data_IF_336302694710
#
_entry.id   IF_336302694710
#
_cell.length_a   1.000
_cell.length_b   1.000
_cell.length_c   1.000
_cell.angle_alpha   90.00
_cell.angle_beta   90.00
_cell.angle_gamma   90.00
#
_symmetry.space_group_name_H-M   'P 1'
#
loop_
_entity.id
_entity.type
_entity.pdbx_description
1 polymer ?
#
# COMPACT_ATOMS: atom_id res chain seq x y z
N UNK A 1 3.26 -16.87 -31.91
CA UNK A 1 3.15 -16.78 -30.59
C UNK A 1 2.56 -15.74 -29.35
N UNK A 2 1.67 -16.36 -28.61
CA UNK A 2 1.31 -15.42 -27.37
C UNK A 2 1.99 -14.16 -27.26
N UNK A 3 1.28 -13.17 -27.36
CA UNK A 3 2.23 -12.36 -26.75
C UNK A 3 2.18 -11.89 -25.27
N UNK A 4 2.90 -11.92 -24.54
CA UNK A 4 2.94 -11.98 -23.27
C UNK A 4 1.62 -10.61 -22.80
N UNK A 5 1.09 -10.54 -21.39
CA UNK A 5 0.10 -9.67 -21.47
C UNK A 5 0.89 -8.77 -20.94
N UNK A 6 0.35 -7.18 -20.64
CA UNK A 6 0.47 -5.95 -20.18
C UNK A 6 1.02 -6.06 -18.70
N UNK A 7 2.17 -6.02 -18.03
CA UNK A 7 2.22 -6.03 -16.58
C UNK A 7 2.04 -5.13 -15.83
N UNK A 8 1.59 -3.42 -16.49
CA UNK A 8 1.89 -2.42 -15.92
C UNK A 8 0.93 -2.23 -14.96
N UNK A 9 -0.62 -2.70 -15.76
CA UNK A 9 -1.63 -2.96 -14.56
C UNK A 9 -1.10 -3.16 -13.13
N UNK A 10 -0.58 -3.91 -13.21
CA UNK A 10 -0.22 -5.10 -12.17
C UNK A 10 1.21 -4.42 -11.26
N UNK A 11 1.96 -3.34 -11.79
CA UNK A 11 2.90 -2.85 -10.70
C UNK A 11 3.06 -1.35 -10.98
N UNK A 12 2.03 -1.04 -11.41
CA UNK A 12 1.96 0.75 -11.43
C UNK A 12 0.44 1.00 -10.54
N UNK A 13 0.56 2.21 -9.85
CA UNK A 13 -0.65 2.51 -9.88
C UNK A 13 -0.67 3.97 -10.55
N UNK A 14 -1.57 3.88 -11.25
CA UNK A 14 -2.72 5.15 -12.34
C UNK A 14 -2.18 6.25 -11.73
N UNK A 15 -1.43 7.30 -12.34
CA UNK A 15 -1.68 8.73 -12.17
C UNK A 15 -2.97 9.02 -11.81
N UNK A 16 -4.15 8.84 -12.58
CA UNK A 16 -5.33 9.17 -12.03
C UNK A 16 -5.77 9.02 -10.37
N UNK A 17 -5.03 7.70 -10.37
CA UNK A 17 -5.49 7.23 -8.97
C UNK A 17 -4.64 7.89 -8.24
N UNK A 18 -3.55 7.96 -8.11
CA UNK A 18 -2.45 8.63 -7.32
C UNK A 18 -3.23 10.29 -6.95
N UNK A 19 -3.88 10.89 -8.23
CA UNK A 19 -4.31 12.37 -7.86
C UNK A 19 -5.61 12.06 -6.88
N UNK A 20 -6.35 11.64 -7.26
CA UNK A 20 -7.51 11.06 -6.42
C UNK A 20 -7.17 10.75 -4.77
N UNK A 21 -6.25 9.97 -4.61
CA UNK A 21 -5.91 9.92 -3.39
C UNK A 21 -4.97 10.84 -2.88
N UNK A 22 -3.94 11.50 -3.33
CA UNK A 22 -3.39 13.08 -2.93
C UNK A 22 -4.47 13.91 -2.81
N UNK A 23 -5.97 14.08 -3.28
CA UNK A 23 -6.66 15.17 -3.06
C UNK A 23 -8.02 14.71 -1.88
N UNK A 24 -7.54 13.89 -0.81
CA UNK A 24 -8.18 13.17 -0.08
C UNK A 24 -8.44 14.20 1.16
N UNK A 25 -9.65 14.77 1.78
CA UNK A 25 -9.58 15.14 2.81
C UNK A 25 -8.74 14.63 4.01
N UNK A 26 -8.16 15.52 4.40
CA UNK A 26 -6.96 15.28 5.73
C UNK A 26 -7.25 16.25 6.59
N UNK A 27 -7.19 15.52 8.17
CA UNK A 27 -7.04 16.76 8.88
C UNK A 27 -5.71 16.18 10.32
N UNK A 28 -4.58 16.63 9.91
CA UNK A 28 -3.72 15.57 10.48
C UNK A 28 -3.61 15.62 12.35
N UNK A 29 -4.52 16.71 12.88
CA UNK A 29 -4.54 16.82 14.10
C UNK A 29 -5.55 16.54 14.67
N UNK A 30 -6.77 15.93 13.68
CA UNK A 30 -7.74 15.10 13.89
C UNK A 30 -8.12 13.87 13.77
N UNK A 31 -7.37 13.36 12.36
CA UNK A 31 -7.51 11.91 11.89
C UNK A 31 -6.24 11.22 12.75
N UNK A 32 -6.73 10.21 13.55
CA UNK A 32 -5.78 9.04 14.11
C UNK A 32 -6.19 8.03 13.92
N UNK A 33 -5.25 6.93 13.86
CA UNK A 33 -5.41 5.37 14.35
C UNK A 33 -5.44 5.09 15.64
N UNK A 34 -6.29 4.23 15.69
CA UNK A 34 -7.18 3.45 17.43
C UNK A 34 -6.75 2.37 16.93
N UNK A 35 -6.26 1.28 17.64
CA UNK A 35 -6.20 0.10 17.98
C UNK A 35 -7.81 -0.79 18.17
N UNK A 36 -7.72 -1.61 17.25
CA UNK A 36 -9.08 -2.40 17.51
C UNK A 36 -8.64 -3.97 17.57
N UNK A 37 -9.48 -4.87 17.88
CA UNK A 37 -9.55 -6.26 18.09
C UNK A 37 -9.48 -6.83 17.08
N UNK A 38 -10.20 -6.22 15.86
CA UNK A 38 -10.77 -7.20 14.89
C UNK A 38 -10.14 -6.57 13.56
N UNK A 39 -10.03 -5.60 13.64
CA UNK A 39 -9.28 -5.13 12.01
C UNK A 39 -8.06 -4.48 12.55
N UNK A 40 -7.04 -4.70 14.05
CA UNK A 40 -6.08 -4.12 14.35
C UNK A 40 -5.96 -2.88 14.33
N UNK A 41 -6.40 -1.89 13.70
CA UNK A 41 -6.22 -0.48 13.52
C UNK A 41 -7.47 0.24 12.91
N UNK A 42 -8.04 0.95 13.13
CA UNK A 42 -9.27 1.92 12.58
C UNK A 42 -8.77 3.28 12.41
N UNK A 43 -9.50 4.00 11.46
CA UNK A 43 -9.37 5.50 11.33
C UNK A 43 -10.06 6.13 11.73
N UNK A 44 -9.99 6.59 13.05
CA UNK A 44 -10.90 7.54 14.00
C UNK A 44 -10.79 9.17 14.01
N UNK A 45 -11.64 9.83 14.03
CA UNK A 45 -11.61 11.18 14.29
C UNK A 45 -11.69 11.68 15.57
N UNK A 46 -10.36 12.37 16.43
CA UNK A 46 -11.18 13.40 17.47
C UNK A 46 -11.94 14.21 17.60
N UNK A 47 -12.78 13.93 18.58
CA UNK A 47 -13.89 14.64 18.92
C UNK A 47 -13.45 16.08 20.18
N UNK A 48 -13.12 15.56 21.18
CA UNK A 48 -12.45 15.85 22.36
C UNK A 48 -11.67 15.12 23.39
N UNK A 49 -11.16 15.96 24.34
CA UNK A 49 -10.11 15.33 24.97
C UNK A 49 -10.61 15.68 26.34
N UNK A 50 -10.44 15.02 27.82
CA UNK A 50 -10.33 15.10 29.20
C UNK A 50 -9.32 14.51 29.36
N UNK A 51 -8.37 15.32 30.05
CA UNK A 51 -7.11 14.74 30.58
C UNK A 51 -6.29 13.79 29.30
N UNK A 52 -6.16 12.31 30.13
CA UNK A 52 -5.46 11.54 28.93
C UNK A 52 -6.22 10.58 28.36
N UNK A 53 -7.38 10.89 28.60
CA UNK A 53 -8.49 10.05 27.71
C UNK A 53 -8.76 10.82 26.19
N UNK A 54 -9.13 10.34 25.39
CA UNK A 54 -9.38 10.97 23.96
C UNK A 54 -10.45 10.34 23.43
N UNK A 55 -11.78 10.96 23.29
CA UNK A 55 -13.00 10.80 22.60
C UNK A 55 -12.97 10.56 21.31
N UNK A 56 -12.63 10.01 20.07
CA UNK A 56 -12.63 9.13 19.04
C UNK A 56 -13.73 8.82 18.19
N UNK A 57 -14.16 9.38 17.47
CA UNK A 57 -15.26 8.76 16.36
C UNK A 57 -14.72 7.92 15.17
N UNK A 58 -15.00 6.92 15.86
CA UNK A 58 -15.03 5.49 14.46
C UNK A 58 -16.07 5.36 14.06
N UNK A 59 -16.10 4.51 12.46
CA UNK A 59 -17.00 3.84 12.00
C UNK A 59 -18.06 2.73 12.81
N UNK A 60 -17.41 1.95 13.87
CA UNK A 60 -18.36 1.48 14.71
C UNK A 60 -19.08 2.26 15.66
N UNK A 61 -18.89 3.57 16.37
CA UNK A 61 -19.39 4.12 17.32
C UNK A 61 -17.88 5.21 17.96
N UNK A 62 -18.23 6.04 18.72
CA UNK A 62 -17.78 6.60 19.62
C UNK A 62 -17.02 5.57 20.55
N UNK A 63 -15.45 6.10 20.55
CA UNK A 63 -14.76 5.07 21.94
C UNK A 63 -13.86 6.49 22.56
N UNK A 64 -13.78 6.10 23.74
CA UNK A 64 -12.56 6.85 24.54
C UNK A 64 -11.12 6.31 25.09
N UNK A 65 -10.10 6.31 24.61
CA UNK A 65 -9.22 5.44 24.28
C UNK A 65 -8.24 6.64 25.12
N UNK A 66 -7.00 6.14 25.39
CA UNK A 66 -5.78 6.67 26.23
C UNK A 66 -5.21 7.58 24.73
N UNK A 67 -4.87 9.03 25.23
CA UNK A 67 -3.89 9.49 24.12
C UNK A 67 -2.71 8.51 23.96
N UNK A 68 -2.16 7.92 24.65
CA UNK A 68 -0.51 7.36 24.10
C UNK A 68 -1.11 6.63 23.23
N UNK A 69 -2.01 5.52 23.18
CA UNK A 69 -2.40 4.57 22.42
C UNK A 69 -3.03 4.91 20.68
N UNK A 70 -3.24 6.11 20.58
CA UNK A 70 -3.31 6.45 19.25
C UNK A 70 -1.94 7.00 18.56
N UNK A 71 -1.91 6.65 17.26
CA UNK A 71 -1.19 6.85 16.59
C UNK A 71 -1.32 7.93 15.11
N UNK A 72 -0.35 8.29 14.50
CA UNK A 72 -0.66 9.18 13.56
C UNK A 72 -0.67 9.07 12.44
N UNK A 73 -1.89 9.87 12.05
CA UNK A 73 -1.83 9.03 10.30
C UNK A 73 -1.52 9.82 9.30
N UNK A 74 -0.58 9.47 8.22
CA UNK A 74 0.06 9.98 7.29
C UNK A 74 -0.93 10.96 6.73
N UNK A 75 0.06 11.76 5.93
CA UNK A 75 -1.23 12.68 4.82
C UNK A 75 -1.16 12.04 3.21
N UNK A 76 -2.13 12.07 2.95
CA UNK A 76 -2.71 11.59 1.37
C UNK A 76 -2.01 11.85 0.56
N UNK A 77 -0.79 12.75 0.51
CA UNK A 77 0.51 12.55 0.02
C UNK A 77 1.69 11.15 0.03
N UNK A 78 1.28 10.00 1.16
CA UNK A 78 1.88 9.00 1.16
C UNK A 78 0.71 7.72 1.04
N UNK A 79 0.01 7.95 0.39
CA UNK A 79 -1.21 6.96 0.37
C UNK A 79 0.04 6.09 -0.60
N UNK A 80 -0.79 4.56 -0.46
CA UNK A 80 -0.02 3.69 -1.58
C UNK A 80 1.69 3.64 -1.59
N UNK A 81 2.16 4.36 -1.28
CA UNK A 81 4.41 4.69 -1.18
C UNK A 81 4.66 3.42 -1.79
N UNK A 82 5.19 3.10 -1.98
CA UNK A 82 6.36 2.24 -2.98
C UNK A 82 7.51 1.30 -2.05
N UNK A 83 7.96 3.10 -1.36
CA UNK A 83 8.79 2.85 -0.42
C UNK A 83 7.90 3.19 0.92
N UNK A 84 7.88 2.39 2.46
CA UNK A 84 7.29 2.46 3.02
C UNK A 84 8.16 3.23 4.25
N UNK A 85 9.43 3.18 4.02
CA UNK A 85 10.47 3.87 4.47
C UNK A 85 10.42 5.61 4.19
N UNK A 86 9.63 6.04 3.72
CA UNK A 86 9.69 7.38 2.67
C UNK A 86 8.60 7.87 3.89
N UNK A 87 7.48 7.19 4.78
CA UNK A 87 6.66 7.52 5.42
C UNK A 87 7.07 8.59 6.51
N UNK A 88 6.18 9.74 6.94
CA UNK A 88 6.28 10.75 7.83
C UNK A 88 6.20 10.10 9.20
N UNK A 89 5.42 9.27 9.60
CA UNK A 89 5.44 8.38 10.47
C UNK A 89 5.13 7.20 10.13
N UNK A 90 6.46 6.25 10.55
CA UNK A 90 6.83 4.96 10.69
C UNK A 90 6.22 4.20 11.87
N UNK A 91 4.94 4.27 12.39
CA UNK A 91 3.95 3.26 13.02
C UNK A 91 3.09 2.05 12.32
N UNK A 92 3.18 1.31 13.48
CA UNK A 92 2.57 -0.38 12.89
C UNK A 92 1.42 0.20 12.31
N UNK A 93 0.23 1.15 12.37
CA UNK A 93 -0.83 1.41 11.81
C UNK A 93 -0.77 1.87 10.44
N UNK A 94 0.30 2.80 10.26
CA UNK A 94 0.31 3.72 9.37
C UNK A 94 1.13 2.39 7.87
N UNK A 95 1.97 1.16 8.66
CA UNK A 95 2.66 0.28 7.29
C UNK A 95 1.54 -0.73 7.15
N UNK A 96 0.82 -1.02 8.73
CA UNK A 96 -0.27 -2.13 8.18
C UNK A 96 -1.41 -1.18 6.67
N UNK A 97 -1.84 0.16 6.69
CA UNK A 97 -2.32 0.52 6.20
C UNK A 97 -2.12 0.77 4.95
N UNK A 98 -0.77 1.22 4.71
CA UNK A 98 -0.13 0.99 3.34
C UNK A 98 -0.12 -0.35 2.52
N UNK A 99 0.42 -1.62 3.57
CA UNK A 99 -0.18 -2.52 2.84
C UNK A 99 -1.42 -3.34 2.53
N UNK A 100 -2.03 -2.96 3.51
CA UNK A 100 -3.86 -3.06 2.95
C UNK A 100 -4.28 -2.21 2.22
N UNK A 101 -3.77 -0.92 1.68
CA UNK A 101 -4.69 -0.32 0.96
C UNK A 101 -3.71 -0.30 -0.48
N UNK A 102 -2.46 -1.05 -0.55
CA UNK A 102 -2.03 -1.55 -2.30
C UNK A 102 -2.37 -2.89 -2.23
N UNK A 103 -2.91 -3.81 -0.90
CA UNK A 103 -3.18 -5.24 -1.76
C UNK A 103 -4.97 -4.93 -2.04
N UNK A 104 -5.76 -4.14 -1.42
CA UNK A 104 -7.39 -4.08 -1.35
C UNK A 104 -7.86 -3.24 -2.42
N UNK A 105 -7.15 -1.72 -3.34
CA UNK A 105 -7.23 -1.40 -4.03
C UNK A 105 -7.37 -2.00 -5.09
N UNK A 106 -8.01 -3.03 -5.97
CA UNK A 106 -8.04 -4.04 -6.76
C UNK A 106 -7.97 -5.30 -6.39
N UNK A 107 -9.16 -5.56 -5.24
CA UNK A 107 -9.31 -6.95 -5.15
C UNK A 107 -9.10 -8.25 -6.08
N UNK A 108 -8.19 -9.12 -5.28
CA UNK A 108 -8.36 -10.46 -5.30
C UNK A 108 -9.55 -10.80 -5.53
N UNK A 109 -10.47 -10.55 -4.16
CA UNK A 109 -11.73 -10.97 -3.60
C UNK A 109 -12.76 -10.06 -3.85
N UNK A 110 -13.79 -10.25 -5.06
CA UNK A 110 -14.71 -8.95 -4.97
C UNK A 110 -15.74 -8.81 -3.70
N UNK A 111 -15.50 -8.25 -2.92
CA UNK A 111 -16.85 -8.64 -1.57
C UNK A 111 -17.89 -8.86 -2.43
N UNK A 112 -18.56 -10.11 -2.05
CA UNK A 112 -19.44 -10.74 -2.33
C UNK A 112 -21.08 -10.12 -2.55
N UNK A 113 -20.95 -8.44 -2.44
CA UNK A 113 -22.52 -8.34 -3.16
C UNK A 113 -21.78 -7.00 -3.91
N UNK A 114 -22.81 -7.07 -5.22
CA UNK A 114 -22.89 -6.01 -6.00
C UNK A 114 -21.82 -5.73 -7.77
N UNK A 115 -22.81 -6.70 -8.90
CA UNK A 115 -22.77 -6.40 -10.32
C UNK A 115 -21.43 -6.28 -10.63
N UNK A 116 -21.51 -7.34 -11.79
CA UNK A 116 -20.73 -7.36 -12.63
C UNK A 116 -21.46 -6.31 -14.16
N UNK A 117 -21.17 -5.15 -13.93
CA UNK A 117 -21.86 -4.38 -15.17
C UNK A 117 -20.88 -3.27 -16.01
N UNK A 118 -20.60 -3.58 -17.31
CA UNK A 118 -19.60 -2.93 -18.15
C UNK A 118 -18.17 -3.28 -18.00
N UNK A 119 -18.01 -4.43 -18.78
CA UNK A 119 -16.92 -4.90 -19.37
C UNK A 119 -15.66 -3.87 -19.50
N UNK A 120 -15.02 -3.26 -18.49
CA UNK A 120 -14.04 -2.51 -17.81
C UNK A 120 -13.10 -2.98 -16.38
N UNK A 121 -12.10 -3.92 -17.47
CA UNK A 121 -10.93 -4.90 -16.34
C UNK A 121 -9.94 -3.56 -16.04
N UNK A 122 -10.05 -3.02 -15.06
CA UNK A 122 -8.96 -2.21 -14.23
C UNK A 122 -8.32 -3.02 -13.23
N UNK A 123 -7.40 -3.86 -13.64
CA UNK A 123 -7.15 -4.40 -11.99
C UNK A 123 -5.57 -4.05 -12.35
N UNK A 124 -5.86 -3.13 -11.03
CA UNK A 124 -4.22 -2.82 -10.63
C UNK A 124 -3.71 -3.51 -9.47
N UNK A 125 -2.97 -4.53 -8.97
CA UNK A 125 -2.88 -5.08 -8.26
C UNK A 125 -1.01 -4.76 -7.73
N UNK A 126 -0.34 -4.08 -6.77
CA UNK A 126 0.27 -4.22 -6.30
C UNK A 126 0.85 -4.62 -5.42
N UNK A 127 0.94 -5.96 -5.28
CA UNK A 127 1.55 -6.78 -3.71
C UNK A 127 2.86 -6.40 -3.46
N UNK A 128 3.86 -6.28 -3.92
CA UNK A 128 4.82 -5.56 -3.35
C UNK A 128 5.33 -4.26 -3.42
N UNK A 129 5.92 -4.38 -2.09
CA UNK A 129 6.44 -2.90 -1.12
C UNK A 129 7.32 -3.26 -0.69
N UNK A 130 8.31 -2.19 -0.83
CA UNK A 130 9.75 -1.31 -0.31
C UNK A 130 9.35 -1.11 0.72
N UNK A 131 10.31 -1.51 1.51
CA UNK A 131 10.32 -0.93 3.39
C UNK A 131 11.97 -0.53 3.40
N UNK A 132 12.40 -0.02 3.22
CA UNK A 132 13.66 0.42 3.26
C UNK A 132 14.58 -0.25 2.43
N UNK A 133 15.03 -1.48 3.05
CA UNK A 133 16.37 -2.59 2.44
C UNK A 133 15.48 -3.72 2.06
N UNK A 134 14.22 -4.04 2.74
CA UNK A 134 13.30 -4.84 2.24
C UNK A 134 12.40 -5.07 1.33
N UNK A 135 11.74 -5.87 0.79
CA UNK A 135 10.90 -6.11 -0.05
C UNK A 135 9.78 -7.07 0.38
N UNK A 136 8.68 -6.43 0.85
CA UNK A 136 7.43 -7.41 1.18
C UNK A 136 6.82 -7.40 0.24
N UNK A 137 6.66 -8.95 -0.11
CA UNK A 137 5.67 -9.91 -1.20
C UNK A 137 4.34 -10.42 -0.44
N UNK A 138 3.23 -9.61 -0.55
CA UNK A 138 2.02 -10.68 0.46
C UNK A 138 1.25 -11.38 -0.84
N UNK A 139 1.24 -12.62 -0.28
CA UNK A 139 0.78 -13.77 -1.29
C UNK A 139 -0.50 -13.17 -2.06
N UNK A 140 -0.60 -13.40 -3.73
CA UNK A 140 -2.06 -12.97 -4.13
C UNK A 140 -3.21 -13.54 -3.80
N UNK A 141 -2.94 -15.16 -3.90
CA UNK A 141 -3.61 -16.33 -4.06
C UNK A 141 -4.43 -16.75 -5.51
N UNK A 142 -3.32 -15.92 -6.45
CA UNK A 142 -4.11 -15.68 -7.98
C UNK A 142 -2.59 -15.26 -8.81
N UNK A 143 -2.70 -16.03 -9.82
CA UNK A 143 -1.74 -15.92 -11.07
C UNK A 143 -1.81 -14.75 -11.37
N UNK A 144 -0.95 -13.87 -11.69
CA UNK A 144 -0.57 -12.83 -12.47
C UNK A 144 0.65 -13.10 -13.26
N UNK A 145 -0.01 -12.44 -14.11
CA UNK A 145 1.26 -11.99 -15.29
C UNK A 145 2.42 -11.21 -15.13
N UNK A 146 3.57 -10.97 -13.79
CA UNK A 146 4.58 -10.26 -13.37
C UNK A 146 5.82 -11.31 -13.24
N UNK A 147 5.50 -12.43 -13.47
CA UNK A 147 6.90 -13.49 -13.66
C UNK A 147 7.05 -13.64 -15.02
N UNK A 148 6.63 -12.98 -16.39
CA UNK A 148 6.90 -13.31 -17.44
C UNK A 148 8.13 -12.66 -18.18
N UNK A 149 8.44 -13.48 -19.21
CA UNK A 149 10.13 -13.32 -19.99
C UNK A 149 9.64 -11.37 -20.16
N UNK A 150 9.10 -10.76 -20.68
CA UNK A 150 9.06 -9.31 -21.06
C UNK A 150 9.06 -8.65 -19.41
N UNK A 151 8.56 -9.32 -18.29
CA UNK A 151 8.60 -8.40 -16.81
C UNK A 151 10.32 -8.61 -16.89
N UNK A 152 10.69 -9.40 -16.68
CA UNK A 152 12.13 -9.77 -16.44
C UNK A 152 13.21 -8.97 -17.11
N UNK A 153 13.05 -8.38 -18.71
CA UNK A 153 13.44 -7.80 -19.51
C UNK A 153 13.23 -6.25 -18.73
N UNK A 154 12.09 -6.06 -18.14
CA UNK A 154 12.07 -4.92 -17.71
C UNK A 154 13.25 -3.95 -16.36
N UNK A 155 13.33 -5.26 -15.44
CA UNK A 155 13.91 -5.05 -14.80
C UNK A 155 15.76 -5.37 -14.76
N UNK A 156 15.77 -5.96 -15.85
CA UNK A 156 17.39 -5.72 -16.53
C UNK A 156 18.23 -4.89 -16.11
N UNK A 157 19.44 -4.96 -15.45
CA UNK A 157 20.13 -3.33 -15.35
C UNK A 157 19.27 -2.53 -14.78
N UNK A 158 18.13 -2.26 -14.05
CA UNK A 158 17.72 -1.04 -13.93
C UNK A 158 17.97 -0.93 -11.94
N UNK A 159 18.30 0.43 -11.34
CA UNK A 159 17.94 0.02 -10.12
C UNK A 159 16.21 0.45 -9.29
N UNK A 160 16.54 0.15 -8.20
CA UNK A 160 15.53 -0.31 -7.67
C UNK A 160 14.32 1.12 -7.77
N UNK A 161 15.08 2.32 -7.74
CA UNK A 161 13.95 3.27 -7.63
C UNK A 161 13.35 3.89 -9.23
N UNK A 162 13.71 3.40 -10.23
CA UNK A 162 13.70 3.24 -11.26
C UNK A 162 12.45 2.49 -12.23
N UNK A 163 12.23 1.60 -10.79
CA UNK A 163 11.26 0.45 -11.25
C UNK A 163 10.26 0.30 -10.37
N UNK A 164 9.17 -0.14 -10.27
CA UNK A 164 8.07 -0.18 -9.26
C UNK A 164 8.58 -1.77 -8.44
N UNK A 165 8.08 -1.68 -7.20
CA UNK A 165 8.57 -2.91 -6.81
C UNK A 165 8.56 -4.32 -6.79
N UNK A 166 9.21 -5.14 -6.98
CA UNK A 166 9.06 -6.24 -7.30
C UNK A 166 10.70 -7.35 -7.13
N UNK A 167 10.53 -8.70 -6.80
CA UNK A 167 11.63 -9.17 -6.43
C UNK A 167 12.83 -9.31 -7.83
N UNK A 168 11.71 -9.00 -8.97
CA UNK A 168 13.50 -9.01 -9.65
C UNK A 168 14.35 -7.86 -10.03
N UNK A 169 13.59 -6.85 -9.25
CA UNK A 169 15.03 -5.73 -8.86
C UNK A 169 16.12 -5.52 -7.41
N UNK A 170 15.40 -6.86 -6.45
CA UNK A 170 16.26 -7.21 -5.63
C UNK A 170 17.16 -8.27 -6.31
N UNK A 171 16.53 -9.53 -7.01
CA UNK A 171 17.58 -10.29 -7.78
C UNK A 171 18.71 -9.65 -9.03
N UNK A 172 18.01 -8.86 -9.28
CA UNK A 172 19.10 -7.95 -10.43
C UNK A 172 19.88 -7.21 -9.34
N UNK A 173 19.85 -6.39 -8.38
CA UNK A 173 20.62 -5.63 -7.58
C UNK A 173 21.66 -6.64 -7.01
N UNK A 174 20.88 -7.65 -6.44
CA UNK A 174 22.08 -8.26 -6.02
C UNK A 174 23.33 -9.44 -6.98
N UNK A 175 22.51 -9.33 -8.20
CA UNK A 175 23.62 -10.16 -9.56
C UNK A 175 24.39 -8.82 -9.81
N UNK A 176 24.24 -7.44 -9.81
CA UNK A 176 24.61 -6.14 -10.17
C UNK A 176 25.89 -6.49 -8.98
N UNK A 177 25.41 -6.59 -7.87
CA UNK A 177 26.22 -5.95 -6.76
C UNK A 177 27.73 -6.97 -6.94
N UNK A 178 27.23 -8.41 -7.03
CA UNK A 178 28.51 -9.56 -7.34
C UNK A 178 29.47 -9.26 -7.97
N UNK A 179 28.67 -8.46 -9.67
CA UNK A 179 29.56 -8.54 -10.67
C UNK A 179 30.55 -7.19 -10.12
N UNK A 180 30.11 -5.84 -9.80
CA UNK A 180 30.82 -5.02 -9.29
C UNK A 180 31.45 -5.22 -8.05
N UNK A 181 31.36 -5.99 -6.90
CA UNK A 181 32.10 -5.74 -6.20
C UNK A 181 33.54 -6.60 -6.18
N UNK A 182 34.16 -5.49 -6.66
CA UNK A 182 36.05 -6.36 -6.38
C UNK A 182 36.47 -5.74 -5.04
#
# INVERSE_FOLDING_TARGET
MATDPDPTAFLFVSLEQKRKDQTKPYDGKKMVWVPDEREGFLLGNIEGQKGDDVTVDLPGGKRTVKKDLLQQVNPPKFEKCEDMSNLTYLNDASVLYNLKERYYNNLIYPRLHKFVLYGKVRREVVFQTYSGLFCVAINPYKRFPIYTPRVVAMYKGKRRTEVPPHVFAISDGAYMAMLTSK
#
